data_IF_309922301894
#
_entry.id   IF_309922301894
#
_cell.length_a   1.000
_cell.length_b   1.000
_cell.length_c   1.000
_cell.angle_alpha   90.00
_cell.angle_beta   90.00
_cell.angle_gamma   90.00
#
_symmetry.space_group_name_H-M   'P 1'
#
loop_
_entity.id
_entity.type
_entity.pdbx_description
1 polymer ?
#
# COMPACT_ATOMS: atom_id res chain seq x y z
N UNK A 1 -7.80 -16.83 19.19
CA UNK A 1 -9.77 -16.97 18.64
C UNK A 1 -10.36 -17.22 19.73
N UNK A 2 -11.13 -16.21 19.68
CA UNK A 2 -12.36 -15.74 20.83
C UNK A 2 -12.98 -17.16 21.22
N UNK A 3 -12.59 -17.07 22.76
CA UNK A 3 -13.02 -19.01 23.26
C UNK A 3 -14.61 -19.13 23.50
N UNK A 4 -15.38 -18.64 22.69
CA UNK A 4 -16.95 -18.49 22.28
C UNK A 4 -17.51 -19.32 21.31
N UNK A 5 -16.73 -20.41 20.59
CA UNK A 5 -17.56 -20.76 19.51
C UNK A 5 -17.71 -22.30 19.78
N UNK A 6 -18.65 -23.03 19.14
CA UNK A 6 -18.89 -24.31 19.88
C UNK A 6 -18.23 -25.31 18.24
N UNK A 7 -18.09 -26.24 18.28
CA UNK A 7 -17.70 -27.19 17.64
C UNK A 7 -18.07 -26.90 15.99
N UNK A 8 -19.22 -26.84 16.01
CA UNK A 8 -20.14 -26.61 14.51
C UNK A 8 -20.02 -25.81 14.21
N UNK A 9 -19.85 -24.67 15.41
CA UNK A 9 -19.43 -22.91 14.59
C UNK A 9 -18.10 -22.75 13.81
N UNK A 10 -17.03 -23.24 14.62
CA UNK A 10 -15.55 -23.54 14.31
C UNK A 10 -15.45 -24.64 12.82
N UNK A 11 -16.29 -25.41 12.58
CA UNK A 11 -16.19 -26.62 11.39
C UNK A 11 -16.80 -25.15 10.42
N UNK A 12 -17.98 -24.72 10.56
CA UNK A 12 -18.45 -23.99 9.65
C UNK A 12 -17.49 -22.69 9.49
N UNK A 13 -17.27 -22.33 9.99
CA UNK A 13 -16.27 -21.32 9.96
C UNK A 13 -15.06 -21.49 9.12
N UNK A 14 -14.54 -22.51 9.44
CA UNK A 14 -13.57 -23.27 8.61
C UNK A 14 -13.57 -23.38 7.23
N UNK A 15 -14.93 -23.63 6.58
CA UNK A 15 -15.06 -24.56 5.36
C UNK A 15 -15.28 -23.13 5.41
N UNK A 16 -15.75 -21.87 5.57
CA UNK A 16 -15.94 -20.54 4.78
C UNK A 16 -14.62 -19.94 4.40
N UNK A 17 -14.27 -19.61 5.41
CA UNK A 17 -12.42 -19.41 5.24
C UNK A 17 -11.86 -20.14 3.96
N UNK A 18 -12.10 -21.43 4.07
CA UNK A 18 -10.96 -22.70 3.02
C UNK A 18 -12.02 -21.47 1.80
N UNK A 19 -13.08 -21.86 1.63
CA UNK A 19 -14.01 -21.60 0.49
C UNK A 19 -13.80 -20.22 -0.16
N UNK A 20 -13.33 -19.22 1.10
CA UNK A 20 -13.17 -17.80 0.36
C UNK A 20 -11.71 -17.45 0.46
N UNK A 21 -11.11 -18.51 0.67
CA UNK A 21 -9.04 -18.43 1.03
C UNK A 21 -8.73 -17.53 -0.01
N UNK A 22 -8.75 -17.54 -1.15
CA UNK A 22 -8.44 -16.85 -2.54
C UNK A 22 -9.04 -14.77 -2.37
N UNK A 23 -9.69 -14.50 -1.33
CA UNK A 23 -10.13 -13.06 -1.23
C UNK A 23 -9.29 -12.62 -0.30
N UNK A 24 -8.61 -13.19 0.67
CA UNK A 24 -7.68 -13.26 1.48
C UNK A 24 -6.26 -13.21 1.67
N UNK A 25 -5.67 -12.19 1.23
CA UNK A 25 -3.55 -12.06 1.18
C UNK A 25 -3.57 -12.67 2.53
N UNK A 26 -2.46 -13.21 2.32
CA UNK A 26 -1.20 -14.45 3.32
C UNK A 26 -0.63 -13.32 3.88
N UNK A 27 -0.25 -12.44 3.38
CA UNK A 27 0.36 -11.40 3.55
C UNK A 27 -0.18 -9.97 3.83
N UNK A 28 0.18 -8.70 4.70
CA UNK A 28 0.05 -7.51 4.45
C UNK A 28 0.25 -6.98 3.15
N UNK A 29 1.34 -7.67 1.80
CA UNK A 29 1.22 -7.14 1.06
C UNK A 29 0.41 -7.08 -0.14
N UNK A 30 0.21 -5.64 -0.05
CA UNK A 30 -1.21 -5.17 -0.87
C UNK A 30 -0.57 -4.85 -2.41
N UNK A 31 -0.61 -6.45 -2.69
CA UNK A 31 -0.12 -6.41 -4.78
C UNK A 31 -1.34 -5.03 -5.30
N UNK A 32 -0.68 -4.67 -6.35
CA UNK A 32 -1.57 -3.60 -6.80
C UNK A 32 -2.49 -4.28 -7.57
N UNK A 33 -3.87 -3.19 -7.18
CA UNK A 33 -4.99 -4.28 -8.15
C UNK A 33 -4.96 -4.47 -9.39
N UNK A 34 -5.38 -5.64 -10.10
CA UNK A 34 -4.79 -5.85 -11.65
C UNK A 34 -6.67 -5.50 -11.82
N UNK A 35 -6.72 -3.65 -12.25
CA UNK A 35 -8.00 -3.52 -13.17
C UNK A 35 -7.40 -3.35 -14.45
N UNK A 36 -8.01 -3.48 -15.00
CA UNK A 36 -8.21 -2.61 -16.35
C UNK A 36 -8.70 -1.31 -16.74
N UNK A 37 -9.19 -0.66 -15.60
CA UNK A 37 -9.60 0.89 -15.46
C UNK A 37 -8.57 1.74 -15.19
N UNK A 38 -8.12 2.91 -15.77
CA UNK A 38 -7.79 3.65 -15.48
C UNK A 38 -8.15 5.16 -15.09
N UNK A 39 -7.60 5.27 -13.90
CA UNK A 39 -8.00 6.84 -13.13
C UNK A 39 -8.01 8.21 -14.07
N UNK A 40 -8.21 9.01 -14.86
CA UNK A 40 -7.57 10.24 -14.94
C UNK A 40 -7.89 11.37 -14.04
N UNK A 41 -7.51 12.12 -13.19
CA UNK A 41 -7.36 13.40 -12.53
C UNK A 41 -7.05 14.64 -13.75
N UNK A 42 -7.90 15.08 -13.60
CA UNK A 42 -8.31 16.42 -14.17
C UNK A 42 -7.47 17.78 -13.56
N UNK A 43 -6.54 18.57 -13.68
CA UNK A 43 -6.15 19.23 -12.94
C UNK A 43 -6.51 20.38 -13.66
N UNK A 44 -7.47 20.86 -14.42
CA UNK A 44 -7.84 21.86 -15.05
C UNK A 44 -6.46 22.61 -15.84
N UNK A 45 -6.75 24.41 -15.15
CA UNK A 45 -5.58 25.15 -15.92
C UNK A 45 -4.27 25.06 -14.87
N UNK A 46 -4.43 24.71 -14.06
CA UNK A 46 -3.60 24.72 -13.09
C UNK A 46 -1.99 23.98 -13.34
N UNK A 47 -0.99 25.02 -12.88
CA UNK A 47 0.59 24.79 -13.21
C UNK A 47 0.86 23.70 -12.63
N UNK A 48 1.81 23.03 -12.93
CA UNK A 48 2.72 22.07 -12.07
C UNK A 48 3.46 22.59 -10.50
N UNK A 49 3.43 22.36 -9.52
CA UNK A 49 3.20 22.50 -8.18
C UNK A 49 4.60 21.31 -7.99
N UNK A 50 6.07 21.79 -8.11
CA UNK A 50 7.18 21.61 -8.10
C UNK A 50 8.18 21.59 -6.66
N UNK A 51 7.83 20.79 -6.07
CA UNK A 51 8.47 20.80 -4.15
C UNK A 51 9.91 20.06 -4.01
N UNK A 52 10.61 20.76 -3.27
CA UNK A 52 12.17 20.05 -3.06
C UNK A 52 11.70 18.69 -1.80
N UNK A 53 12.63 17.89 -1.89
CA UNK A 53 12.48 16.95 -0.86
C UNK A 53 13.29 17.69 -0.08
N UNK A 54 12.06 16.93 1.38
CA UNK A 54 13.30 17.43 2.88
C UNK A 54 13.95 17.12 3.29
N UNK A 55 14.83 17.62 3.83
CA UNK A 55 16.34 17.19 4.42
C UNK A 55 15.69 16.23 5.62
N UNK A 56 16.45 14.82 5.23
CA UNK A 56 16.36 13.66 6.33
C UNK A 56 17.12 12.96 6.80
N UNK A 57 17.35 12.03 8.03
CA UNK A 57 18.27 11.71 8.56
C UNK A 57 19.06 10.42 7.71
N UNK A 58 20.03 9.78 7.86
CA UNK A 58 20.31 8.50 6.72
C UNK A 58 19.80 7.59 7.63
N UNK A 59 19.45 7.27 8.65
CA UNK A 59 17.91 6.39 9.20
C UNK A 59 16.78 6.73 8.22
N UNK A 60 16.38 7.61 8.37
CA UNK A 60 15.03 8.09 7.45
C UNK A 60 14.94 7.67 6.41
N UNK A 61 16.24 8.13 5.79
CA UNK A 61 17.01 8.27 3.98
C UNK A 61 16.57 6.70 3.66
N UNK A 62 17.48 5.63 4.77
CA UNK A 62 17.52 4.13 4.12
C UNK A 62 15.65 3.52 4.73
N UNK A 63 14.96 3.97 5.22
CA UNK A 63 13.66 3.58 5.42
C UNK A 63 12.78 3.89 4.18
N UNK A 64 13.09 5.22 3.78
CA UNK A 64 12.18 5.59 2.59
C UNK A 64 12.64 4.77 1.70
N UNK A 65 14.02 4.51 1.32
CA UNK A 65 14.14 3.94 0.31
C UNK A 65 14.11 2.01 0.23
N UNK A 66 13.82 1.27 1.26
CA UNK A 66 13.12 0.24 1.78
C UNK A 66 11.77 0.06 1.56
N UNK A 67 10.99 0.91 1.64
CA UNK A 67 9.74 1.08 1.29
C UNK A 67 9.35 1.25 -0.22
N UNK A 68 9.82 1.98 -0.92
CA UNK A 68 10.30 2.27 -1.94
C UNK A 68 10.42 1.01 -3.36
N UNK A 69 11.54 0.69 -2.92
CA UNK A 69 12.45 -0.39 -3.23
C UNK A 69 11.02 -1.48 -3.27
N UNK A 70 10.46 -1.84 -2.06
CA UNK A 70 9.19 -2.62 -1.56
C UNK A 70 7.95 -2.50 -2.69
N UNK A 71 7.60 -1.00 -3.01
CA UNK A 71 6.45 -0.68 -4.14
C UNK A 71 6.84 -0.56 -5.20
N UNK A 72 7.90 -0.94 -5.70
CA UNK A 72 9.04 -0.78 -6.82
C UNK A 72 8.37 -2.58 -7.10
N UNK A 73 9.07 -3.61 -6.29
CA UNK A 73 8.82 -4.63 -6.30
C UNK A 73 7.59 -5.28 -6.71
N UNK A 74 6.44 -4.93 -5.61
CA UNK A 74 4.92 -4.93 -5.71
C UNK A 74 4.37 -4.54 -6.60
N UNK A 75 4.90 -3.98 -7.97
CA UNK A 75 4.37 -3.01 -8.93
C UNK A 75 3.28 -2.20 -8.61
N UNK A 76 3.59 -1.36 -7.19
CA UNK A 76 2.35 0.00 -6.83
C UNK A 76 3.12 1.04 -7.50
N UNK A 77 4.01 1.81 -7.77
CA UNK A 77 4.70 2.48 -8.30
C UNK A 77 5.81 2.22 -9.26
N UNK A 78 5.87 2.99 -10.14
CA UNK A 78 7.28 3.19 -11.15
C UNK A 78 8.07 4.54 -11.19
N UNK A 79 9.59 4.53 -11.41
CA UNK A 79 9.93 5.75 -12.13
C UNK A 79 9.30 6.62 -13.04
N UNK A 80 9.15 8.03 -12.72
CA UNK A 80 8.76 8.76 -13.38
C UNK A 80 9.71 10.48 -13.64
N UNK A 81 9.00 10.92 -14.71
CA UNK A 81 9.89 12.42 -14.85
C UNK A 81 8.89 13.23 -14.79
N UNK A 82 8.54 14.02 -13.83
CA UNK A 82 7.40 14.56 -13.78
C UNK A 82 7.39 16.34 -13.17
N UNK A 83 7.16 17.15 -14.10
CA UNK A 83 6.95 18.51 -13.56
C UNK A 83 6.48 19.04 -11.91
N UNK A 84 5.66 17.42 -11.64
CA UNK A 84 4.51 17.58 -10.44
C UNK A 84 5.82 16.90 -9.20
N UNK A 85 5.96 17.52 -8.19
CA UNK A 85 6.36 17.22 -7.40
C UNK A 85 6.17 17.29 -5.61
N UNK A 86 6.02 16.09 -5.27
CA UNK A 86 5.74 16.97 -3.74
C UNK A 86 7.07 15.70 -2.34
N UNK A 87 6.93 16.18 -1.65
CA UNK A 87 7.95 15.79 -0.84
C UNK A 87 7.90 14.31 0.06
N UNK A 88 8.35 13.43 0.34
CA UNK A 88 8.03 12.38 1.40
C UNK A 88 8.04 12.83 2.73
N UNK A 89 7.27 12.43 3.20
CA UNK A 89 6.82 12.78 5.11
C UNK A 89 7.23 11.07 5.69
N UNK A 90 7.93 11.16 6.64
CA UNK A 90 7.76 10.00 7.42
C UNK A 90 6.94 10.18 8.99
N UNK A 91 6.30 9.44 8.75
CA UNK A 91 5.30 9.28 9.96
C UNK A 91 5.64 8.49 10.87
N UNK A 92 5.71 8.45 12.14
CA UNK A 92 5.65 7.33 13.31
C UNK A 92 3.90 7.43 13.76
N UNK A 93 3.50 5.90 13.07
CA UNK A 93 2.75 5.08 13.45
C UNK A 93 2.67 4.60 15.35
N UNK A 94 1.54 5.43 15.59
CA UNK A 94 1.22 4.94 17.11
C UNK A 94 0.40 3.79 17.33
N UNK A 95 0.68 2.77 18.00
CA UNK A 95 0.14 1.34 18.58
C UNK A 95 -0.85 1.93 19.20
#
# INVERSE_FOLDING_TARGET
MSPELSDEQRNKLSELLRKFSGLFTKTDKSTAAKTNVKHRIFTGDHAPINQRAYRVSSTERRIIHEEVQKMLDEGIVQPSESPWSSPVVLVRKRR
#
